data_IF_063048019459
#
_entry.id   IF_063048019459
#
_cell.length_a   1.000
_cell.length_b   1.000
_cell.length_c   1.000
_cell.angle_alpha   90.00
_cell.angle_beta   90.00
_cell.angle_gamma   90.00
#
_symmetry.space_group_name_H-M   'P 1'
#
loop_
_entity.id
_entity.type
_entity.pdbx_description
1 polymer ?
#
# COMPACT_ATOMS: atom_id res chain seq x y z
N UNK A 1 56.89 -10.91 10.82
CA UNK A 1 56.07 -9.78 11.10
C UNK A 1 55.01 -9.54 10.47
N UNK A 2 53.68 -10.61 10.62
CA UNK A 2 52.47 -10.64 9.80
C UNK A 2 51.27 -9.71 10.67
N UNK A 3 51.38 -8.31 9.45
CA UNK A 3 50.81 -7.58 9.77
C UNK A 3 49.15 -8.46 9.27
N UNK A 4 48.26 -8.43 9.90
CA UNK A 4 46.88 -8.88 9.78
C UNK A 4 46.55 -7.72 8.92
N UNK A 5 45.73 -7.50 7.53
CA UNK A 5 45.46 -6.55 6.56
C UNK A 5 43.89 -5.95 7.10
N UNK A 6 43.67 -5.13 6.15
CA UNK A 6 42.73 -4.37 6.82
C UNK A 6 41.34 -5.20 7.64
N UNK A 7 40.44 -5.27 8.56
CA UNK A 7 39.34 -5.65 9.34
C UNK A 7 38.33 -5.13 8.43
N UNK A 8 37.64 -6.36 7.43
CA UNK A 8 36.34 -6.03 6.99
C UNK A 8 35.27 -5.28 7.77
N UNK A 9 34.61 -3.99 7.64
CA UNK A 9 33.81 -3.41 8.48
C UNK A 9 32.90 -4.06 9.13
N UNK A 10 32.62 -4.75 10.14
CA UNK A 10 31.52 -4.96 11.01
C UNK A 10 30.66 -4.15 11.51
N UNK A 11 29.25 -4.34 10.23
CA UNK A 11 27.66 -3.74 10.22
C UNK A 11 27.09 -4.26 11.46
N UNK A 12 27.42 -3.20 12.45
CA UNK A 12 26.66 -3.46 13.55
C UNK A 12 24.66 -3.77 13.42
N UNK A 13 24.31 -4.42 13.69
CA UNK A 13 22.67 -4.93 13.53
C UNK A 13 21.90 -3.50 13.68
N UNK A 14 22.55 -2.85 14.84
CA UNK A 14 21.79 -1.55 15.20
C UNK A 14 21.57 -0.39 14.09
N UNK A 15 22.56 -0.64 13.49
CA UNK A 15 22.79 0.49 12.26
C UNK A 15 22.12 0.11 11.53
N UNK A 16 22.24 -0.79 11.10
CA UNK A 16 21.04 -1.93 9.84
C UNK A 16 19.86 -1.66 10.09
N UNK A 17 19.35 -2.09 11.18
CA UNK A 17 18.04 -1.85 11.65
C UNK A 17 17.93 -0.63 11.59
N UNK A 18 18.31 0.56 12.18
CA UNK A 18 18.14 2.18 12.37
C UNK A 18 18.21 2.45 10.59
N UNK A 19 19.22 2.35 9.72
CA UNK A 19 18.91 2.71 8.51
C UNK A 19 17.66 2.05 7.65
N UNK A 20 17.21 0.63 7.93
CA UNK A 20 16.23 0.00 7.66
C UNK A 20 14.77 1.13 7.83
N UNK A 21 14.80 0.95 9.28
CA UNK A 21 14.04 1.82 9.79
C UNK A 21 13.51 2.69 8.97
N UNK A 22 14.80 4.07 9.04
CA UNK A 22 15.08 4.90 8.36
C UNK A 22 14.48 5.48 7.07
N UNK A 23 14.47 4.17 6.34
CA UNK A 23 13.93 4.23 5.22
C UNK A 23 12.56 4.21 5.05
N UNK A 24 12.39 3.38 5.94
CA UNK A 24 11.01 2.88 6.09
C UNK A 24 9.89 3.60 6.17
N UNK A 25 10.43 4.64 6.91
CA UNK A 25 9.87 5.78 7.68
C UNK A 25 9.72 6.74 6.46
N UNK A 26 10.46 7.35 5.62
CA UNK A 26 10.56 8.33 4.37
C UNK A 26 9.71 7.33 3.52
N UNK A 27 9.89 6.22 3.03
CA UNK A 27 9.15 5.79 2.01
C UNK A 27 7.98 5.43 2.60
N UNK A 28 7.30 5.67 3.52
CA UNK A 28 5.92 5.28 4.05
C UNK A 28 5.42 6.59 4.62
N UNK A 29 6.01 7.58 5.19
CA UNK A 29 5.92 9.00 5.29
C UNK A 29 5.30 10.01 4.38
N UNK A 30 6.15 9.51 3.55
CA UNK A 30 5.71 10.02 1.54
C UNK A 30 4.81 9.19 1.20
N UNK A 31 3.75 8.54 2.14
CA UNK A 31 2.90 8.03 1.40
C UNK A 31 1.87 8.89 0.21
N UNK A 32 2.08 8.75 -0.97
CA UNK A 32 1.17 9.83 -1.85
C UNK A 32 0.19 9.79 -2.27
N UNK A 33 -0.95 9.87 -1.22
CA UNK A 33 -2.65 9.93 -1.92
C UNK A 33 -2.15 11.39 -2.25
N UNK A 34 -2.10 11.15 -3.88
CA UNK A 34 -2.33 12.37 -5.16
C UNK A 34 -3.65 11.61 -5.41
N UNK A 35 -4.60 12.64 -4.89
CA UNK A 35 -5.65 12.82 -5.95
C UNK A 35 -5.28 13.08 -6.66
N UNK A 36 -4.78 13.92 -7.14
CA UNK A 36 -4.53 14.77 -8.80
C UNK A 36 -3.97 13.74 -9.86
N UNK A 37 -3.09 12.25 -8.91
CA UNK A 37 -2.54 11.47 -9.94
C UNK A 37 -3.86 10.22 -10.82
N UNK A 38 -4.83 10.29 -9.24
CA UNK A 38 -5.38 9.21 -9.55
C UNK A 38 -4.97 7.80 -10.06
N UNK A 39 -4.24 7.52 -8.97
CA UNK A 39 -2.93 6.15 -9.28
C UNK A 39 -4.06 4.81 -9.16
N UNK A 40 -4.07 4.47 -9.98
CA UNK A 40 -5.51 3.09 -10.44
C UNK A 40 -5.33 1.90 -10.00
N UNK A 41 -3.67 1.98 -9.71
CA UNK A 41 -3.81 0.54 -8.48
C UNK A 41 -3.95 1.11 -7.03
N UNK A 42 -3.98 2.25 -6.55
CA UNK A 42 -4.17 2.55 -5.35
C UNK A 42 -5.27 2.98 -4.82
N UNK A 43 -5.92 3.94 -5.94
CA UNK A 43 -7.32 4.46 -5.66
C UNK A 43 -8.40 2.72 -5.84
N UNK A 44 -8.17 1.48 -6.59
CA UNK A 44 -9.14 0.58 -5.98
C UNK A 44 -9.14 -0.25 -4.99
N UNK A 45 -7.51 0.25 -4.85
CA UNK A 45 -7.42 -0.64 -2.97
C UNK A 45 -8.41 0.61 -2.34
N UNK A 46 -8.32 1.95 -2.33
CA UNK A 46 -8.98 2.56 -1.74
C UNK A 46 -10.63 2.37 -1.67
N UNK A 47 -10.88 2.72 -2.89
CA UNK A 47 -12.28 1.85 -3.32
C UNK A 47 -12.86 0.78 -2.56
N UNK A 48 -11.91 -0.43 -2.18
CA UNK A 48 -12.44 -1.68 -1.57
C UNK A 48 -12.32 -1.38 -0.15
N UNK A 49 -11.39 -0.82 -0.03
CA UNK A 49 -11.49 -0.25 1.50
C UNK A 49 -12.71 0.37 2.15
N UNK A 50 -12.87 1.06 1.20
CA UNK A 50 -14.78 1.77 1.69
C UNK A 50 -15.59 0.28 1.63
N UNK A 51 -15.67 -0.25 0.56
CA UNK A 51 -16.37 -1.21 0.23
C UNK A 51 -16.68 -2.06 1.50
N UNK A 52 -15.68 -2.74 1.82
CA UNK A 52 -15.56 -3.24 3.16
C UNK A 52 -15.85 -2.87 4.83
N UNK A 53 -15.98 -1.46 4.77
CA UNK A 53 -16.40 -0.65 6.31
C UNK A 53 -17.60 0.09 6.04
N UNK A 54 -17.79 0.49 4.91
CA UNK A 54 -19.10 0.86 5.02
C UNK A 54 -20.41 -0.20 4.25
N UNK A 55 -20.09 -1.09 3.53
CA UNK A 55 -20.97 -1.63 2.51
C UNK A 55 -20.84 -3.58 3.02
N UNK A 56 -20.35 -3.70 3.85
CA UNK A 56 -19.33 -5.13 4.16
C UNK A 56 -19.57 -6.13 3.22
N UNK A 57 -18.53 -5.81 2.29
CA UNK A 57 -18.09 -6.18 0.78
C UNK A 57 -17.22 -5.81 -0.10
N UNK A 58 -16.87 -6.78 -0.77
CA UNK A 58 -15.87 -6.30 -1.84
C UNK A 58 -16.36 -5.57 -3.30
N UNK A 59 -17.39 -5.28 -3.85
CA UNK A 59 -17.90 -4.82 -4.51
C UNK A 59 -17.53 -3.23 -4.71
N UNK A 60 -17.54 -2.31 -5.50
CA UNK A 60 -16.89 -1.33 -5.88
C UNK A 60 -17.80 -0.85 -5.97
N UNK A 61 -19.17 -0.74 -6.54
CA UNK A 61 -19.95 -0.44 -7.33
C UNK A 61 -20.51 1.23 -6.82
N UNK A 62 -20.90 1.00 -5.79
CA UNK A 62 -21.37 2.24 -5.40
C UNK A 62 -20.69 3.39 -4.99
N UNK A 63 -19.06 2.98 -4.73
CA UNK A 63 -18.57 3.88 -4.58
C UNK A 63 -17.49 4.50 -6.17
N UNK A 64 -17.47 3.95 -7.11
CA UNK A 64 -17.58 4.10 -8.43
C UNK A 64 -18.75 4.89 -8.62
N UNK A 65 -19.82 4.69 -8.59
CA UNK A 65 -21.10 5.53 -8.97
C UNK A 65 -20.57 6.66 -7.88
N UNK A 66 -20.14 7.03 -7.14
CA UNK A 66 -20.36 8.15 -6.22
C UNK A 66 -18.90 8.89 -6.10
N UNK A 67 -17.82 8.31 -6.45
CA UNK A 67 -16.50 8.92 -6.53
C UNK A 67 -15.92 9.24 -7.97
N UNK A 68 -16.49 8.54 -8.61
CA UNK A 68 -16.07 8.84 -10.35
C UNK A 68 -15.30 7.04 -10.99
N UNK A 69 -15.06 7.22 -11.80
CA UNK A 69 -14.16 5.70 -12.47
C UNK A 69 -12.74 5.44 -11.85
N UNK A 70 -13.07 4.55 -11.67
CA UNK A 70 -11.17 3.65 -11.12
C UNK A 70 -10.92 2.70 -12.17
N UNK A 71 -9.46 2.62 -12.18
CA UNK A 71 -8.87 1.68 -13.20
C UNK A 71 -8.54 0.47 -11.89
N UNK A 72 -7.87 -0.72 -12.78
CA UNK A 72 -7.71 -1.83 -12.67
C UNK A 72 -8.34 -2.52 -11.29
N UNK A 73 -10.13 -2.12 -11.70
CA UNK A 73 -11.01 -3.15 -11.23
C UNK A 73 -11.36 -4.46 -12.61
N UNK A 74 -11.45 -5.39 -11.48
CA UNK A 74 -12.14 -6.70 -12.54
C UNK A 74 -13.94 -6.46 -12.22
N UNK A 75 -14.50 -7.30 -13.27
CA UNK A 75 -15.94 -7.45 -13.47
C UNK A 75 -16.29 -8.91 -13.07
N UNK A 76 -17.59 -9.27 -12.32
CA UNK A 76 -17.65 -10.26 -12.01
C UNK A 76 -19.63 -10.08 -11.69
N UNK A 77 -20.31 -10.57 -12.79
CA UNK A 77 -21.66 -10.82 -12.62
C UNK A 77 -22.24 -9.52 -12.34
N UNK A 78 -21.94 -8.61 -13.16
CA UNK A 78 -22.51 -7.06 -13.05
C UNK A 78 -22.00 -6.20 -11.56
N UNK A 79 -20.73 -6.81 -10.71
CA UNK A 79 -20.32 -6.05 -9.92
C UNK A 79 -18.78 -6.27 -10.00
N UNK A 80 -18.21 -4.82 -9.36
CA UNK A 80 -17.05 -4.57 -9.86
C UNK A 80 -16.19 -4.96 -8.41
N UNK A 81 -15.21 -5.21 -8.80
CA UNK A 81 -13.75 -5.72 -7.65
C UNK A 81 -12.37 -4.96 -8.28
N UNK A 82 -11.89 -4.72 -6.86
CA UNK A 82 -10.76 -4.25 -6.98
C UNK A 82 -9.44 -5.62 -7.51
N UNK A 83 -8.68 -5.52 -8.67
CA UNK A 83 -8.38 -7.00 -9.17
C UNK A 83 -6.82 -6.83 -8.61
N UNK A 84 -6.97 -6.04 -7.22
CA UNK A 84 -5.50 -6.35 -6.31
C UNK A 84 -5.84 -7.23 -5.31
N UNK A 85 -4.74 -8.02 -4.47
CA UNK A 85 -5.14 -8.59 -3.20
C UNK A 85 -5.64 -7.88 -2.57
N UNK A 86 -6.36 -8.31 -1.21
CA UNK A 86 -7.34 -7.59 -0.53
C UNK A 86 -6.51 -7.00 0.69
N UNK A 87 -4.95 -7.55 1.01
CA UNK A 87 -4.11 -7.14 1.97
C UNK A 87 -4.12 -5.88 2.50
N UNK A 88 -3.79 -4.98 1.67
CA UNK A 88 -3.67 -3.85 2.11
C UNK A 88 -4.74 -2.68 1.86
N UNK A 89 -6.07 -3.22 1.50
CA UNK A 89 -7.33 -2.86 1.86
C UNK A 89 -7.98 -3.17 2.92
N UNK A 90 -7.22 -4.36 3.06
CA UNK A 90 -7.03 -4.59 5.06
C UNK A 90 -6.70 -3.55 6.06
N UNK A 91 -5.31 -3.82 5.27
CA UNK A 91 -4.88 -2.82 6.70
C UNK A 91 -5.32 -1.65 6.48
N UNK A 92 -5.84 -0.87 5.89
CA UNK A 92 -6.81 0.36 5.90
C UNK A 92 -7.94 0.88 6.74
N UNK A 93 -8.87 -0.59 6.82
CA UNK A 93 -10.05 -0.78 7.27
C UNK A 93 -10.20 -0.22 8.94
N UNK A 94 -8.99 0.04 9.70
CA UNK A 94 -9.04 0.38 10.99
C UNK A 94 -8.82 2.03 11.20
N UNK A 95 -8.67 2.29 9.81
CA UNK A 95 -8.09 3.78 9.77
C UNK A 95 -9.11 4.51 8.48
N UNK A 96 -9.88 3.99 7.92
CA UNK A 96 -10.92 4.55 7.48
C UNK A 96 -11.75 5.35 7.99
#
# INVERSE_FOLDING_TARGET
>A
MNDPGPRAPTLSYARTALSVLLLAVLYLWVFPFHDVVRNPNENVRVYMTVAIVDDHTFAINRIEGAWGYVNDKAIRNGRLYSCKAPGTSYLGVPFY
#
